data_IF_201719672832
#
_entry.id   IF_201719672832
#
_cell.length_a   1.000
_cell.length_b   1.000
_cell.length_c   1.000
_cell.angle_alpha   90.00
_cell.angle_beta   90.00
_cell.angle_gamma   90.00
#
_symmetry.space_group_name_H-M   'P 1'
#
loop_
_entity.id
_entity.type
_entity.pdbx_description
1 polymer ?
#
# COMPACT_ATOMS: atom_id res chain seq x y z
N UNK A 1 8.60 3.44 -13.67
CA UNK A 1 7.53 3.15 -14.19
C UNK A 1 7.62 1.61 -14.05
N UNK A 2 7.14 1.07 -13.43
CA UNK A 2 6.70 -0.52 -13.08
C UNK A 2 5.34 -0.43 -13.30
N UNK A 3 4.88 -1.56 -14.06
CA UNK A 3 3.26 -1.78 -15.08
C UNK A 3 2.48 -2.31 -14.13
N UNK A 4 1.78 -1.27 -14.01
CA UNK A 4 0.46 -1.60 -12.96
C UNK A 4 -0.38 -2.46 -13.30
N UNK A 5 -0.07 -3.48 -14.46
CA UNK A 5 -1.17 -4.70 -15.05
C UNK A 5 -0.48 -5.81 -15.09
N UNK A 6 -0.24 -6.66 -13.51
CA UNK A 6 -0.11 -7.83 -12.45
C UNK A 6 -1.13 -7.37 -11.82
N UNK A 7 -2.31 -7.58 -11.68
CA UNK A 7 -3.33 -7.99 -10.96
C UNK A 7 -3.26 -9.29 -11.86
N UNK A 8 -2.36 -10.00 -10.00
CA UNK A 8 -2.58 -10.96 -9.58
C UNK A 8 -3.52 -11.82 -8.98
N UNK A 9 -4.49 -12.65 -10.05
CA UNK A 9 -5.87 -13.13 -9.55
C UNK A 9 -5.80 -13.84 -8.02
N UNK A 10 -5.79 -13.06 -7.07
CA UNK A 10 -5.39 -13.53 -5.63
C UNK A 10 -7.39 -14.41 -5.47
N UNK A 11 -7.76 -15.18 -6.18
CA UNK A 11 -9.28 -16.13 -6.01
C UNK A 11 -8.62 -17.15 -5.36
N UNK A 12 -9.58 -17.49 -4.27
CA UNK A 12 -9.65 -18.69 -3.20
C UNK A 12 -9.33 -18.09 -1.76
N UNK A 13 -9.70 -17.54 -1.04
CA UNK A 13 -9.57 -17.71 0.44
C UNK A 13 -10.66 -17.78 0.52
N UNK A 14 -11.62 -18.50 -0.28
CA UNK A 14 -13.16 -19.39 0.65
C UNK A 14 -12.93 -19.91 1.96
N UNK A 15 -12.54 -19.83 2.65
CA UNK A 15 -12.75 -20.78 4.28
C UNK A 15 -13.59 -20.41 5.14
N UNK A 16 -14.36 -20.61 4.96
CA UNK A 16 -15.70 -20.52 5.67
C UNK A 16 -16.28 -22.07 5.75
N UNK A 17 -14.91 -22.42 7.17
CA UNK A 17 -16.03 -23.81 7.49
C UNK A 17 -17.25 -24.26 7.34
N UNK A 18 -17.30 -26.02 7.78
CA UNK A 18 -18.42 -26.30 7.82
C UNK A 18 -18.50 -27.27 6.76
N UNK A 19 -17.93 -28.43 6.13
CA UNK A 19 -18.45 -29.37 6.04
C UNK A 19 -17.46 -30.74 5.91
N UNK A 20 -16.65 -31.02 7.46
CA UNK A 20 -15.99 -32.80 6.71
C UNK A 20 -17.24 -34.05 7.10
N UNK A 21 -18.66 -33.23 7.19
CA UNK A 21 -19.37 -34.54 7.34
C UNK A 21 -19.97 -34.81 5.55
N UNK A 22 -18.56 -34.80 4.75
CA UNK A 22 -19.19 -35.79 3.46
C UNK A 22 -19.36 -37.09 3.79
N UNK A 23 -20.22 -37.55 2.90
CA UNK A 23 -20.79 -38.81 3.21
C UNK A 23 -20.49 -40.20 2.89
N UNK A 24 -19.51 -40.54 3.99
CA UNK A 24 -19.11 -41.45 3.47
C UNK A 24 -19.82 -42.93 3.27
N UNK A 25 -20.10 -43.54 2.39
CA UNK A 25 -20.75 -44.90 1.97
C UNK A 25 -19.82 -46.14 2.98
N UNK A 26 -20.35 -46.93 3.47
CA UNK A 26 -19.42 -47.66 3.99
C UNK A 26 -19.33 -48.86 3.18
N UNK A 27 -18.35 -49.31 2.62
CA UNK A 27 -18.63 -50.60 2.12
C UNK A 27 -18.05 -51.84 3.28
N UNK A 28 -19.05 -52.72 3.20
CA UNK A 28 -19.29 -53.50 4.26
C UNK A 28 -18.51 -55.17 3.99
N UNK A 29 -18.06 -55.21 4.83
CA UNK A 29 -17.45 -56.49 4.96
C UNK A 29 -17.73 -57.28 6.09
N UNK A 30 -18.96 -58.67 6.13
CA UNK A 30 -19.02 -59.71 6.81
C UNK A 30 -18.55 -59.91 7.22
N UNK A 31 -17.10 -59.97 8.62
CA UNK A 31 -16.78 -60.64 9.29
C UNK A 31 -17.52 -60.29 10.77
N UNK A 32 -18.24 -61.47 11.47
CA UNK A 32 -18.49 -61.68 12.95
C UNK A 32 -17.81 -61.51 13.52
N UNK A 33 -16.76 -60.16 13.95
CA UNK A 33 -16.08 -59.25 14.30
C UNK A 33 -16.39 -59.38 16.13
N UNK A 34 -15.93 -59.67 16.78
CA UNK A 34 -15.94 -59.87 18.53
C UNK A 34 -16.05 -58.19 18.80
N UNK A 35 -17.75 -57.99 19.18
CA UNK A 35 -18.20 -56.41 19.46
C UNK A 35 -16.79 -55.95 20.52
N UNK A 36 -16.28 -56.50 21.30
CA UNK A 36 -15.84 -55.81 21.91
C UNK A 36 -14.34 -55.29 21.15
N UNK A 37 -13.26 -56.19 20.34
CA UNK A 37 -12.61 -55.95 19.70
C UNK A 37 -12.81 -54.32 18.73
N UNK A 38 -14.02 -54.67 17.88
CA UNK A 38 -13.95 -53.48 17.03
C UNK A 38 -14.62 -51.98 18.16
N UNK A 39 -14.79 -51.90 19.34
CA UNK A 39 -15.14 -50.93 19.87
C UNK A 39 -13.65 -50.70 20.36
N UNK A 40 -12.70 -51.57 20.80
CA UNK A 40 -11.33 -51.11 21.23
C UNK A 40 -10.44 -50.08 20.36
N UNK A 41 -10.74 -51.20 19.18
CA UNK A 41 -9.78 -50.36 17.56
C UNK A 41 -10.47 -48.82 17.40
N UNK A 42 -11.84 -48.66 17.49
CA UNK A 42 -12.18 -47.67 17.57
C UNK A 42 -11.50 -46.61 18.28
N UNK A 43 -11.64 -47.10 19.42
CA UNK A 43 -11.30 -46.00 20.55
C UNK A 43 -10.02 -45.95 20.75
N UNK A 44 -9.23 -47.07 20.19
CA UNK A 44 -7.56 -46.20 20.06
C UNK A 44 -7.04 -45.87 19.00
N UNK A 45 -7.86 -45.98 17.87
CA UNK A 45 -7.43 -44.93 16.65
C UNK A 45 -7.98 -43.77 16.91
N UNK A 46 -9.24 -43.48 17.55
CA UNK A 46 -9.51 -41.64 18.37
C UNK A 46 -8.49 -41.23 19.49
N UNK A 47 -7.81 -42.07 20.07
CA UNK A 47 -6.81 -41.50 20.59
C UNK A 47 -5.41 -41.70 19.72
N UNK A 48 -5.09 -42.37 19.14
CA UNK A 48 -3.99 -42.14 18.37
C UNK A 48 -4.07 -40.89 17.18
N UNK A 49 -5.31 -40.68 16.55
CA UNK A 49 -5.02 -39.30 16.14
C UNK A 49 -5.10 -37.78 16.72
N UNK A 50 -5.30 -38.13 17.86
CA UNK A 50 -5.10 -36.91 19.18
C UNK A 50 -3.64 -37.34 19.49
N UNK A 51 -3.20 -38.30 19.71
CA UNK A 51 -1.27 -38.33 20.07
C UNK A 51 -0.29 -38.22 18.75
N UNK A 52 -0.89 -37.88 17.60
CA UNK A 52 -0.45 -37.55 15.91
C UNK A 52 0.37 -36.73 16.49
N UNK A 53 -0.37 -35.34 16.87
CA UNK A 53 0.03 -33.81 16.97
C UNK A 53 0.38 -33.58 18.27
N UNK A 54 0.04 -34.24 19.27
CA UNK A 54 0.53 -33.94 20.67
C UNK A 54 1.90 -34.44 21.17
N UNK A 55 2.21 -35.98 20.42
CA UNK A 55 3.21 -36.45 20.22
C UNK A 55 4.57 -36.05 19.72
N UNK A 56 3.85 -35.27 18.49
CA UNK A 56 4.99 -34.45 17.32
C UNK A 56 5.28 -33.19 17.38
N UNK A 57 4.53 -32.17 18.37
CA UNK A 57 4.78 -31.26 19.22
C UNK A 57 5.76 -31.48 20.33
N UNK A 58 5.16 -32.21 21.17
CA UNK A 58 6.91 -32.90 21.75
C UNK A 58 7.67 -33.16 21.81
N UNK A 59 8.37 -34.24 20.63
CA UNK A 59 9.24 -34.44 19.77
C UNK A 59 9.51 -33.20 19.20
N UNK A 60 9.47 -32.46 18.41
CA UNK A 60 9.79 -31.51 17.44
C UNK A 60 10.03 -30.11 17.87
N UNK A 61 8.99 -29.91 19.02
CA UNK A 61 8.62 -28.38 19.33
C UNK A 61 7.71 -27.92 18.12
N UNK A 62 7.21 -28.34 17.19
CA UNK A 62 6.52 -28.27 15.72
C UNK A 62 5.16 -28.17 16.03
N UNK A 63 4.32 -27.32 14.70
CA UNK A 63 3.23 -28.50 14.37
C UNK A 63 3.10 -29.71 13.24
N UNK A 64 2.05 -30.62 13.40
CA UNK A 64 2.91 -31.70 11.98
C UNK A 64 1.89 -30.91 10.94
N UNK A 65 2.39 -31.29 9.82
CA UNK A 65 1.45 -31.27 8.60
C UNK A 65 -0.15 -31.64 8.61
N UNK A 66 -1.03 -30.81 8.34
CA UNK A 66 -2.42 -30.62 8.80
C UNK A 66 -2.94 -32.31 7.72
N UNK A 67 -2.56 -32.58 6.86
CA UNK A 67 -2.77 -33.40 6.06
C UNK A 67 -2.47 -35.38 6.98
N UNK A 68 -1.31 -34.80 7.37
CA UNK A 68 -0.98 -35.99 8.60
C UNK A 68 -1.86 -36.66 9.75
N UNK A 69 -2.83 -35.19 10.21
CA UNK A 69 -3.54 -35.46 11.47
C UNK A 69 -4.91 -35.40 10.72
N UNK A 70 -4.64 -35.09 9.78
CA UNK A 70 -6.33 -35.17 8.98
C UNK A 70 -6.69 -36.37 8.64
N UNK A 71 -5.43 -37.28 8.30
CA UNK A 71 -5.53 -38.72 7.64
C UNK A 71 -5.75 -39.83 9.23
N UNK A 72 -5.08 -39.81 10.19
CA UNK A 72 -5.65 -40.41 11.05
C UNK A 72 -6.81 -40.22 11.88
N UNK A 73 -7.34 -38.54 11.53
CA UNK A 73 -8.96 -38.48 11.76
C UNK A 73 -9.80 -38.99 11.37
N UNK A 74 -9.71 -38.83 9.75
CA UNK A 74 -10.55 -39.95 9.27
C UNK A 74 -10.67 -41.48 9.25
N UNK A 75 -9.61 -42.03 9.41
CA UNK A 75 -9.60 -43.23 9.74
C UNK A 75 -10.25 -43.62 11.22
N UNK A 76 -10.13 -42.42 12.24
CA UNK A 76 -10.57 -42.77 13.47
C UNK A 76 -12.57 -42.37 13.66
N UNK A 77 -12.89 -41.49 12.64
CA UNK A 77 -13.77 -40.95 12.72
C UNK A 77 -14.75 -42.45 11.74
N UNK A 78 -13.97 -43.02 10.88
CA UNK A 78 -14.60 -44.02 10.08
C UNK A 78 -14.93 -45.20 10.97
N UNK A 79 -13.84 -45.79 11.70
CA UNK A 79 -13.96 -46.90 12.47
C UNK A 79 -14.94 -46.46 13.97
N UNK A 80 -15.05 -45.02 14.27
CA UNK A 80 -16.18 -44.80 14.77
C UNK A 80 -17.73 -45.34 14.45
N UNK A 81 -17.57 -45.03 13.24
CA UNK A 81 -19.28 -45.42 12.73
C UNK A 81 -19.33 -46.54 12.52
N UNK A 82 -18.21 -47.43 11.84
CA UNK A 82 -18.62 -48.96 11.88
C UNK A 82 -18.76 -49.51 13.51
N UNK A 83 -18.30 -49.32 14.36
CA UNK A 83 -18.43 -49.67 15.42
C UNK A 83 -19.63 -49.24 16.11
N UNK A 84 -19.80 -48.07 15.67
CA UNK A 84 -21.34 -47.77 15.89
C UNK A 84 -22.45 -48.49 15.64
N UNK A 85 -22.62 -48.34 14.43
CA UNK A 85 -23.24 -49.73 13.72
C UNK A 85 -23.45 -51.36 14.24
N UNK A 86 -22.52 -51.85 14.48
CA UNK A 86 -21.71 -53.34 15.19
C UNK A 86 -22.47 -53.52 16.17
N UNK A 87 -22.51 -52.65 17.12
CA UNK A 87 -22.85 -52.32 18.72
C UNK A 87 -24.54 -52.26 18.75
N UNK A 88 -24.64 -51.08 17.27
CA UNK A 88 -26.31 -51.03 17.38
C UNK A 88 -27.29 -52.55 16.72
N UNK A 89 -26.67 -53.28 16.16
CA UNK A 89 -26.90 -54.56 15.50
C UNK A 89 -26.70 -55.83 16.19
N UNK A 90 -25.83 -55.29 17.47
CA UNK A 90 -25.55 -56.51 18.69
C UNK A 90 -27.04 -56.73 19.68
N UNK A 91 -27.33 -58.28 19.88
CA UNK A 91 -28.48 -58.24 21.00
C UNK A 91 -27.75 -58.72 22.34
N UNK A 92 -26.27 -58.11 22.58
CA UNK A 92 -25.68 -58.23 23.75
C UNK A 92 -26.04 -57.48 25.18
N UNK A 93 -26.26 -57.85 26.05
CA UNK A 93 -26.06 -56.91 27.11
C UNK A 93 -25.86 -55.76 27.25
N UNK A 94 -24.43 -55.58 27.41
CA UNK A 94 -23.13 -54.66 27.26
C UNK A 94 -23.56 -53.49 26.26
N UNK A 95 -24.91 -53.63 25.37
CA UNK A 95 -24.29 -52.47 23.89
C UNK A 95 -24.93 -51.04 24.46
N UNK A 96 -25.51 -50.29 26.02
CA UNK A 96 -25.58 -49.23 26.24
C UNK A 96 -24.13 -48.83 26.80
N UNK A 97 -23.39 -49.55 27.26
CA UNK A 97 -22.07 -49.24 28.06
C UNK A 97 -21.19 -49.19 26.60
N UNK A 98 -21.21 -49.77 25.65
CA UNK A 98 -20.41 -49.31 24.16
C UNK A 98 -20.93 -48.69 23.72
N UNK A 99 -21.95 -48.05 23.40
CA UNK A 99 -22.12 -46.75 23.13
C UNK A 99 -22.11 -45.70 23.30
N UNK A 100 -21.85 -45.91 25.03
CA UNK A 100 -21.85 -44.49 26.13
C UNK A 100 -19.80 -44.56 26.07
N UNK A 101 -19.06 -45.73 25.80
CA UNK A 101 -17.57 -45.22 26.08
C UNK A 101 -17.18 -44.82 24.23
N UNK A 102 -18.15 -45.69 23.23
CA UNK A 102 -17.80 -44.99 21.74
C UNK A 102 -17.97 -43.40 22.03
N UNK A 103 -18.99 -43.18 22.26
CA UNK A 103 -19.69 -41.57 22.23
C UNK A 103 -18.80 -40.64 23.43
N UNK A 104 -18.63 -41.43 24.33
CA UNK A 104 -17.62 -40.70 25.37
C UNK A 104 -16.39 -40.56 24.96
N UNK A 105 -15.84 -41.47 24.34
CA UNK A 105 -14.47 -41.27 23.74
C UNK A 105 -14.24 -40.51 22.42
N UNK A 106 -14.93 -40.55 21.33
CA UNK A 106 -15.19 -39.49 20.10
C UNK A 106 -15.90 -38.25 20.75
N UNK A 107 -16.38 -37.75 21.55
CA UNK A 107 -16.87 -36.23 22.05
C UNK A 107 -15.27 -35.78 23.30
N UNK A 108 -14.30 -36.98 23.43
CA UNK A 108 -13.38 -36.33 24.34
C UNK A 108 -12.07 -36.38 23.35
N UNK A 109 -11.61 -37.11 22.39
CA UNK A 109 -10.82 -37.23 21.63
C UNK A 109 -10.86 -36.49 20.35
N UNK A 110 -12.28 -36.51 19.63
CA UNK A 110 -12.13 -36.03 18.25
C UNK A 110 -13.12 -34.85 18.78
N UNK A 111 -14.15 -34.45 19.13
CA UNK A 111 -15.24 -33.42 18.82
C UNK A 111 -13.90 -32.55 19.69
N UNK A 112 -13.51 -32.16 21.07
CA UNK A 112 -12.85 -31.15 22.41
C UNK A 112 -11.27 -31.01 21.70
N UNK A 113 -10.88 -31.99 21.02
CA UNK A 113 -9.48 -31.84 20.54
C UNK A 113 -9.05 -32.23 19.04
N UNK A 114 -8.93 -33.06 18.53
CA UNK A 114 -8.77 -33.21 16.73
C UNK A 114 -9.19 -32.32 15.73
N UNK A 115 -10.74 -32.07 16.25
CA UNK A 115 -11.48 -31.18 15.29
C UNK A 115 -11.04 -30.10 16.02
N UNK A 116 -11.04 -29.34 16.82
CA UNK A 116 -10.49 -27.99 16.61
C UNK A 116 -9.27 -27.75 16.59
N UNK A 117 -8.42 -28.74 16.55
CA UNK A 117 -6.39 -28.68 16.37
C UNK A 117 -6.57 -28.59 14.27
N UNK A 118 -7.82 -29.35 13.77
CA UNK A 118 -7.79 -29.64 12.04
C UNK A 118 -8.52 -28.07 11.42
N UNK A 119 -9.43 -27.72 12.55
CA UNK A 119 -9.29 -26.29 12.56
C UNK A 119 -8.85 -24.92 12.54
N UNK A 120 -7.99 -25.55 13.28
CA UNK A 120 -6.82 -24.44 13.91
C UNK A 120 -5.88 -24.21 12.40
N UNK A 121 -5.11 -25.80 12.04
CA UNK A 121 -3.96 -25.99 11.29
C UNK A 121 -4.02 -25.89 10.04
N UNK A 122 -5.72 -25.75 9.87
CA UNK A 122 -6.21 -25.26 7.75
C UNK A 122 -5.57 -23.93 7.14
N UNK A 123 -5.55 -23.09 8.26
CA UNK A 123 -5.06 -21.73 8.03
C UNK A 123 -3.33 -21.37 8.37
N UNK A 124 -3.03 -22.22 9.17
CA UNK A 124 -1.87 -22.14 10.25
C UNK A 124 -0.80 -21.65 8.90
N UNK A 125 -0.39 -22.83 8.05
CA UNK A 125 0.28 -23.41 6.91
C UNK A 125 0.62 -21.81 6.13
N UNK A 126 -1.07 -21.23 5.64
CA UNK A 126 -1.13 -20.13 4.82
C UNK A 126 0.03 -18.37 5.34
N UNK A 127 -1.12 -18.52 6.95
CA UNK A 127 -0.39 -17.63 7.85
C UNK A 127 0.70 -17.63 8.00
N UNK A 128 1.97 -18.52 7.87
CA UNK A 128 2.68 -18.64 7.81
C UNK A 128 3.53 -18.02 6.90
N UNK A 129 3.07 -18.71 5.45
CA UNK A 129 3.41 -18.09 4.00
C UNK A 129 3.62 -16.62 4.07
N UNK A 130 2.42 -16.71 4.49
CA UNK A 130 2.05 -14.54 4.48
C UNK A 130 2.88 -13.97 4.88
N UNK A 131 2.83 -13.92 6.31
CA UNK A 131 4.27 -13.27 7.03
C UNK A 131 5.17 -13.80 6.49
N UNK A 132 6.15 -14.48 5.98
CA UNK A 132 7.33 -14.50 5.53
C UNK A 132 7.39 -13.95 4.18
N UNK A 133 6.18 -13.72 3.66
CA UNK A 133 6.59 -13.12 2.43
C UNK A 133 6.39 -11.48 2.99
N UNK A 134 6.10 -11.24 3.75
CA UNK A 134 6.28 -9.67 4.16
C UNK A 134 7.64 -9.57 4.89
N UNK A 135 8.51 -10.48 5.82
CA UNK A 135 9.54 -10.23 5.90
C UNK A 135 9.94 -10.30 4.78
N UNK A 136 9.92 -11.24 4.00
CA UNK A 136 10.57 -11.10 2.82
C UNK A 136 11.14 -10.03 1.93
N UNK A 137 9.80 -8.99 1.62
CA UNK A 137 9.50 -8.01 0.98
C UNK A 137 10.22 -6.68 1.97
N UNK A 138 10.35 -6.67 3.17
CA UNK A 138 10.87 -5.81 3.95
C UNK A 138 12.41 -6.18 3.99
N UNK A 139 12.90 -7.47 3.90
CA UNK A 139 14.54 -7.66 3.84
C UNK A 139 14.45 -7.16 2.01
N UNK A 140 14.02 -7.15 0.87
CA UNK A 140 14.17 -6.48 -0.05
C UNK A 140 14.22 -5.10 -0.46
N UNK A 141 13.82 -4.57 0.70
CA UNK A 141 13.15 -3.43 0.25
C UNK A 141 12.18 -2.50 -0.84
N UNK A 142 11.15 -3.53 -0.89
CA UNK A 142 10.22 -4.04 -2.24
C UNK A 142 9.02 -3.14 -1.72
N UNK A 143 8.35 -1.67 -1.80
CA UNK A 143 6.98 -1.62 -1.23
C UNK A 143 6.10 -1.82 -1.72
N UNK A 144 6.15 -2.19 -3.25
CA UNK A 144 5.36 -3.40 -3.72
C UNK A 144 5.22 -4.58 -3.69
N UNK A 145 6.14 -5.16 -3.09
CA UNK A 145 5.74 -6.78 -2.67
C UNK A 145 5.27 -6.93 -1.37
N UNK A 146 5.79 -5.38 -0.31
CA UNK A 146 5.33 -5.50 0.62
C UNK A 146 3.94 -5.16 0.79
N UNK A 147 3.18 -3.90 0.15
CA UNK A 147 1.91 -3.66 -0.41
C UNK A 147 1.03 -4.89 -0.31
N UNK A 148 1.26 -5.58 -1.10
CA UNK A 148 0.82 -6.78 -1.68
C UNK A 148 0.73 -8.20 -0.55
N UNK A 149 1.87 -8.68 0.16
CA UNK A 149 2.12 -8.90 1.30
C UNK A 149 1.32 -9.39 2.67
N UNK A 150 1.21 -7.58 2.93
CA UNK A 150 0.57 -6.98 3.75
C UNK A 150 -0.97 -7.13 3.94
N UNK A 151 -0.90 -7.34 2.43
CA UNK A 151 -3.26 -7.11 2.07
C UNK A 151 -3.18 -9.09 2.55
N UNK A 152 -2.15 -9.80 1.80
CA UNK A 152 -2.47 -11.25 2.32
C UNK A 152 -2.49 -11.27 3.84
N UNK A 153 -1.25 -10.89 4.31
CA UNK A 153 -1.47 -11.17 6.26
C UNK A 153 -2.83 -10.34 6.94
N UNK A 154 -3.60 -9.74 6.36
CA UNK A 154 -4.49 -9.23 7.24
C UNK A 154 -5.77 -10.23 7.18
N UNK A 155 -5.91 -10.81 6.26
CA UNK A 155 -6.86 -12.41 6.08
C UNK A 155 -6.48 -12.73 7.39
N UNK A 156 -5.71 -13.29 8.00
CA UNK A 156 -4.71 -14.53 9.17
C UNK A 156 -4.96 -13.40 10.33
N UNK A 157 -4.62 -12.19 10.48
CA UNK A 157 -4.57 -11.19 12.15
C UNK A 157 -6.01 -11.03 12.41
N UNK A 158 -7.35 -11.60 12.19
CA UNK A 158 -8.22 -11.60 12.22
C UNK A 158 -9.02 -11.98 13.65
N UNK A 159 -9.73 -10.91 14.50
CA UNK A 159 -10.01 -12.42 15.50
C UNK A 159 -10.85 -13.58 15.14
N UNK A 160 -11.65 -13.90 14.35
CA UNK A 160 -12.19 -15.07 13.64
C UNK A 160 -10.83 -16.22 13.81
N UNK A 161 -9.82 -15.96 13.46
CA UNK A 161 -8.31 -16.75 13.42
C UNK A 161 -8.36 -16.86 15.21
N UNK A 162 -8.07 -15.99 15.73
CA UNK A 162 -7.42 -16.40 17.00
C UNK A 162 -8.57 -17.12 17.75
N UNK A 163 -9.81 -16.92 17.47
CA UNK A 163 -11.26 -17.17 18.10
C UNK A 163 -10.56 -19.03 17.94
N UNK A 164 -10.25 -19.57 16.50
CA UNK A 164 -9.93 -20.79 15.76
C UNK A 164 -8.90 -21.08 16.78
N UNK A 165 -7.59 -20.53 16.73
CA UNK A 165 -6.24 -20.75 17.73
C UNK A 165 -6.50 -21.17 19.32
N UNK A 166 -8.00 -20.58 20.06
CA UNK A 166 -8.37 -20.35 21.27
C UNK A 166 -8.70 -21.57 21.41
N UNK A 167 -9.63 -22.03 20.58
CA UNK A 167 -10.09 -23.32 20.96
C UNK A 167 -9.28 -25.15 20.58
N UNK A 168 -7.60 -24.62 20.59
CA UNK A 168 -7.41 -25.89 20.84
C UNK A 168 -6.94 -26.03 22.29
N UNK A 169 -7.27 -27.66 22.63
CA UNK A 169 -7.30 -28.12 23.76
C UNK A 169 -6.01 -28.15 25.02
N UNK A 170 -4.94 -28.63 24.01
CA UNK A 170 -3.67 -28.48 24.61
C UNK A 170 -3.04 -27.12 24.63
N UNK A 171 -2.65 -27.05 25.73
CA UNK A 171 -1.51 -25.67 26.27
C UNK A 171 -0.67 -25.60 25.58
N UNK A 172 0.32 -26.30 24.69
CA UNK A 172 1.69 -26.16 24.45
C UNK A 172 1.23 -26.25 23.28
N UNK A 173 0.36 -26.79 22.15
CA UNK A 173 -0.13 -26.87 20.85
C UNK A 173 -0.71 -25.63 20.61
N UNK A 174 -1.79 -24.47 21.62
CA UNK A 174 -2.25 -23.46 21.40
C UNK A 174 -0.75 -22.60 21.83
N UNK A 175 -0.15 -22.39 22.25
CA UNK A 175 0.72 -21.38 22.50
C UNK A 175 1.38 -21.47 20.85
N UNK A 176 1.68 -22.67 20.09
CA UNK A 176 2.22 -22.77 18.77
C UNK A 176 1.32 -21.57 17.93
N UNK A 177 0.09 -22.16 17.90
CA UNK A 177 -0.97 -20.94 16.95
C UNK A 177 -0.33 -19.55 17.17
N UNK A 178 -1.14 -19.52 18.72
CA UNK A 178 -0.81 -18.09 19.31
C UNK A 178 0.22 -17.19 19.02
N UNK A 179 1.22 -18.37 18.95
CA UNK A 179 2.68 -17.46 18.75
C UNK A 179 2.90 -17.23 17.17
N UNK A 180 2.29 -17.84 16.16
CA UNK A 180 2.36 -17.13 14.49
C UNK A 180 0.96 -16.04 14.82
N UNK A 181 0.53 -16.35 15.26
CA UNK A 181 -0.43 -15.23 15.29
C UNK A 181 -0.24 -13.91 15.51
N UNK A 182 0.55 -13.73 16.90
CA UNK A 182 0.86 -12.63 17.62
C UNK A 182 2.38 -11.75 16.60
N UNK A 183 3.23 -13.47 16.02
CA UNK A 183 4.18 -12.81 15.06
C UNK A 183 3.31 -11.77 13.84
N UNK A 184 2.32 -12.35 12.86
CA UNK A 184 1.97 -11.91 11.94
C UNK A 184 1.14 -10.96 12.12
N UNK A 185 0.56 -10.75 13.45
CA UNK A 185 0.03 -9.34 14.17
C UNK A 185 0.84 -7.94 13.62
N UNK A 186 1.49 -8.37 14.93
CA UNK A 186 3.00 -7.85 15.25
C UNK A 186 3.18 -6.64 14.09
N UNK A 187 3.97 -8.04 12.94
CA UNK A 187 4.08 -7.54 11.54
C UNK A 187 3.42 -6.82 10.55
N UNK A 188 2.20 -7.35 10.97
CA UNK A 188 0.75 -5.94 10.12
C UNK A 188 1.17 -5.00 10.74
N UNK A 189 0.59 -5.00 11.83
CA UNK A 189 0.41 -3.77 12.74
C UNK A 189 1.59 -2.54 12.63
N UNK A 190 3.14 -3.15 12.40
CA UNK A 190 4.23 -2.28 12.12
C UNK A 190 4.50 -1.61 10.84
N UNK A 191 3.88 -2.12 9.52
CA UNK A 191 3.90 -1.53 8.39
C UNK A 191 2.78 -0.92 7.86
N UNK A 192 1.91 -1.25 8.69
CA UNK A 192 0.18 -0.77 8.58
C UNK A 192 0.18 0.75 7.52
N UNK A 193 1.55 1.53 8.21
CA UNK A 193 1.12 3.36 7.94
C UNK A 193 1.99 3.39 6.59
N UNK A 194 2.86 2.60 6.47
CA UNK A 194 3.99 2.77 4.77
C UNK A 194 3.18 1.99 3.89
N UNK A 195 2.63 1.51 4.27
CA UNK A 195 1.40 0.65 2.77
C UNK A 195 0.63 1.35 2.91
N UNK A 196 -0.16 1.89 3.98
CA UNK A 196 -0.88 3.31 3.60
C UNK A 196 -0.56 4.74 2.81
N UNK A 197 0.31 4.74 3.41
CA UNK A 197 1.20 5.97 2.69
C UNK A 197 1.22 5.65 0.91
N UNK A 198 1.87 4.22 1.02
CA UNK A 198 2.40 4.37 -0.47
C UNK A 198 1.20 4.44 -1.40
N UNK A 199 -0.04 3.37 -0.88
CA UNK A 199 -1.19 3.50 -1.72
C UNK A 199 -1.79 4.88 -1.90
N UNK A 200 -1.81 6.07 -0.96
CA UNK A 200 -1.97 7.59 -1.29
C UNK A 200 -1.14 8.16 -2.00
N UNK A 201 0.29 7.67 -1.99
CA UNK A 201 1.14 8.00 -2.64
C UNK A 201 1.23 7.59 -4.68
N UNK A 202 0.66 6.75 -4.82
CA UNK A 202 0.36 6.13 -5.86
C UNK A 202 -1.00 6.57 -6.81
N UNK A 203 -2.06 6.94 -5.64
CA UNK A 203 -3.43 7.55 -5.93
C UNK A 203 -2.64 9.43 -6.01
N UNK A 204 -2.20 9.31 -5.61
CA UNK A 204 -1.78 11.32 -5.47
C UNK A 204 -0.84 11.43 -7.09
N UNK A 205 -0.06 10.27 -7.58
CA UNK A 205 0.54 10.45 -9.13
C UNK A 205 -0.75 10.21 -9.96
N UNK A 206 -1.69 9.29 -10.02
CA UNK A 206 -2.52 9.50 -10.94
C UNK A 206 -3.58 10.28 -10.83
N UNK A 207 -3.99 10.90 -9.86
CA UNK A 207 -4.70 12.46 -9.51
C UNK A 207 -3.99 13.53 -10.28
N UNK A 208 -2.32 13.36 -10.07
CA UNK A 208 -1.31 14.36 -10.65
C UNK A 208 -1.42 14.32 -12.56
N UNK A 209 -1.92 13.15 -12.43
CA UNK A 209 -1.59 12.85 -14.62
C UNK A 209 -2.66 12.99 -14.99
N UNK A 210 -4.16 12.84 -14.39
CA UNK A 210 -5.15 12.93 -14.52
C UNK A 210 -5.76 14.70 -15.13
N UNK A 211 -4.68 15.39 -14.02
CA UNK A 211 -5.05 17.32 -13.62
C UNK A 211 -6.07 16.90 -12.81
N UNK A 212 -6.38 15.97 -11.63
CA UNK A 212 -7.19 16.04 -10.36
C UNK A 212 -6.74 16.67 -9.89
N UNK A 213 -6.28 17.55 -9.49
CA UNK A 213 -5.82 18.52 -8.25
C UNK A 213 -6.31 18.34 -7.37
N UNK A 214 -7.91 18.33 -6.94
CA UNK A 214 -8.61 18.52 -5.91
C UNK A 214 -7.93 17.37 -5.06
N UNK A 215 -8.62 15.83 -5.64
CA UNK A 215 -7.92 14.88 -5.40
C UNK A 215 -6.61 14.27 -4.61
N UNK A 216 -5.64 15.02 -5.95
CA UNK A 216 -4.29 14.82 -5.74
C UNK A 216 -3.82 15.46 -3.99
N UNK A 217 -4.58 16.60 -3.93
CA UNK A 217 -3.84 17.37 -2.69
C UNK A 217 -4.33 16.83 -1.31
N UNK A 218 -6.19 15.88 -2.05
CA UNK A 218 -6.36 15.22 -0.25
C UNK A 218 -5.57 13.88 -0.04
N UNK A 219 -4.75 13.00 -1.02
CA UNK A 219 -3.93 12.21 -1.18
C UNK A 219 -3.22 12.49 -0.54
N UNK A 220 -2.36 13.69 -0.54
CA UNK A 220 -1.03 14.29 -0.17
C UNK A 220 -1.09 14.38 1.22
N UNK A 221 -2.20 15.18 1.73
CA UNK A 221 -2.73 15.47 2.63
C UNK A 221 -2.62 14.90 3.84
N UNK A 222 -3.62 13.28 3.63
CA UNK A 222 -2.88 11.56 4.03
C UNK A 222 -2.27 11.58 4.17
N UNK A 223 -1.11 11.36 2.94
CA UNK A 223 0.34 11.40 3.64
C UNK A 223 1.29 12.37 4.87
N UNK A 224 0.80 13.46 4.58
CA UNK A 224 1.81 14.33 5.44
C UNK A 224 1.38 14.12 6.96
N UNK A 225 0.23 13.35 6.78
CA UNK A 225 -0.36 13.25 8.97
C UNK A 225 0.23 12.10 9.46
N UNK A 226 1.10 11.64 8.30
CA UNK A 226 1.36 9.47 8.68
C UNK A 226 2.99 9.93 8.16
N UNK A 227 3.51 10.68 7.65
CA UNK A 227 4.77 10.48 7.69
C UNK A 227 5.48 10.42 9.27
N UNK A 228 5.53 11.11 9.83
CA UNK A 228 6.13 10.82 11.59
C UNK A 228 5.69 9.51 12.20
N UNK A 229 4.93 8.26 11.65
CA UNK A 229 4.62 7.15 12.09
C UNK A 229 5.00 5.99 11.19
N UNK A 230 5.86 6.34 10.01
CA UNK A 230 6.62 5.43 9.40
C UNK A 230 8.15 4.83 9.67
N UNK A 231 7.90 3.61 9.44
CA UNK A 231 8.86 2.66 9.84
C UNK A 231 9.90 3.01 9.42
N UNK A 232 11.33 2.97 9.98
CA UNK A 232 12.49 3.31 9.80
C UNK A 232 13.37 2.64 8.38
N UNK A 233 12.44 1.53 7.87
CA UNK A 233 12.60 0.79 6.49
C UNK A 233 12.66 1.50 5.15
N UNK A 234 10.92 2.00 5.40
CA UNK A 234 10.26 2.84 4.19
C UNK A 234 10.30 4.53 3.99
N UNK A 235 11.12 5.03 5.50
CA UNK A 235 10.61 5.85 5.58
C UNK A 235 11.36 7.22 4.53
N UNK A 236 12.70 6.95 4.67
CA UNK A 236 13.39 7.88 3.50
C UNK A 236 12.63 8.20 1.81
N UNK A 237 12.16 6.69 1.36
CA UNK A 237 11.97 7.11 0.89
C UNK A 237 10.90 7.11 0.17
N UNK A 238 9.60 6.95 0.69
CA UNK A 238 7.96 7.58 1.06
C UNK A 238 8.41 8.77 1.27
N UNK A 239 8.68 9.50 1.92
CA UNK A 239 9.42 10.62 2.02
C UNK A 239 9.75 11.49 0.89
N UNK A 240 10.78 11.03 0.42
CA UNK A 240 11.08 11.49 -1.04
C UNK A 240 10.09 11.60 -2.20
N UNK A 241 9.64 10.71 -2.45
CA UNK A 241 8.05 10.24 -3.13
C UNK A 241 7.40 11.35 -2.78
N UNK A 242 6.74 11.38 -1.72
CA UNK A 242 5.76 12.84 -1.17
C UNK A 242 6.34 14.02 -1.65
N UNK A 243 7.56 14.55 -1.06
CA UNK A 243 8.17 15.35 -1.50
C UNK A 243 8.37 15.95 -2.85
N UNK A 244 8.36 14.80 -3.88
CA UNK A 244 8.76 15.07 -5.32
C UNK A 244 7.15 14.77 -6.23
N UNK A 245 5.61 14.40 -5.89
CA UNK A 245 4.46 14.82 -5.81
C UNK A 245 4.19 16.10 -5.05
N UNK A 246 4.65 16.29 -3.94
CA UNK A 246 4.33 17.74 -3.65
C UNK A 246 4.46 18.89 -4.46
N UNK A 247 5.60 18.80 -5.03
CA UNK A 247 6.73 19.82 -6.11
C UNK A 247 5.48 20.16 -7.22
N UNK A 248 5.62 18.69 -7.54
CA UNK A 248 4.50 18.97 -9.04
C UNK A 248 3.59 19.39 -8.71
N UNK A 249 2.63 18.76 -7.53
CA UNK A 249 1.29 19.75 -7.11
C UNK A 249 1.50 21.07 -7.64
N UNK A 250 2.49 21.50 -6.44
CA UNK A 250 2.90 22.82 -6.21
C UNK A 250 2.95 24.10 -7.67
N UNK A 251 3.87 23.32 -8.80
CA UNK A 251 3.82 23.75 -9.70
C UNK A 251 2.52 23.86 -10.77
N UNK A 252 1.86 22.66 -10.53
CA UNK A 252 0.58 23.15 -11.38
C UNK A 252 -0.19 24.20 -10.48
N UNK A 253 -0.03 24.50 -9.35
CA UNK A 253 -0.79 25.89 -8.63
C UNK A 253 -0.22 26.62 -8.63
N UNK A 254 1.31 27.20 -9.40
CA UNK A 254 1.75 28.22 -9.62
C UNK A 254 1.38 28.95 -11.13
N UNK A 255 1.14 30.09 -11.06
CA UNK A 255 0.24 30.37 -12.10
C UNK A 255 1.75 30.74 -12.91
N UNK A 256 1.87 30.43 -14.17
CA UNK A 256 2.87 30.80 -14.94
C UNK A 256 3.38 32.63 -15.00
N UNK A 257 4.53 32.39 -14.99
CA UNK A 257 4.75 33.88 -15.15
C UNK A 257 5.71 34.20 -15.83
N UNK A 258 5.26 35.24 -16.33
CA UNK A 258 5.17 35.95 -17.84
C UNK A 258 6.44 36.01 -18.24
N UNK A 259 7.67 35.58 -19.37
CA UNK A 259 8.77 35.92 -19.52
C UNK A 259 8.42 37.30 -20.87
N UNK A 260 9.60 37.88 -20.48
CA UNK A 260 9.94 39.27 -21.43
C UNK A 260 10.90 39.11 -22.86
N UNK A 261 9.81 38.82 -23.93
CA UNK A 261 10.54 38.29 -24.68
C UNK A 261 11.18 39.15 -25.69
N UNK A 262 10.76 40.55 -25.94
CA UNK A 262 11.28 41.52 -27.14
C UNK A 262 10.95 42.91 -26.22
N UNK A 263 12.01 43.81 -26.65
CA UNK A 263 11.56 45.06 -26.18
C UNK A 263 12.08 46.10 -27.75
N UNK A 264 11.12 46.86 -27.37
CA UNK A 264 10.70 47.60 -28.72
C UNK A 264 11.41 49.23 -28.23
N UNK A 265 12.65 49.72 -28.72
CA UNK A 265 12.83 51.12 -27.79
C UNK A 265 12.74 52.31 -29.08
N UNK A 266 12.46 53.59 -28.50
CA UNK A 266 12.15 55.08 -28.93
C UNK A 266 12.65 55.91 -28.40
N UNK A 267 12.43 57.19 -29.23
CA UNK A 267 13.29 58.27 -28.34
C UNK A 267 12.15 58.15 -27.19
N UNK A 268 11.82 58.25 -25.65
CA UNK A 268 10.67 58.67 -24.91
C UNK A 268 10.47 57.46 -24.82
N UNK A 269 10.13 56.61 -25.35
CA UNK A 269 9.36 55.39 -25.08
C UNK A 269 9.72 53.91 -25.42
N UNK A 270 9.28 52.61 -24.48
CA UNK A 270 9.67 50.96 -24.69
C UNK A 270 8.85 50.62 -24.94
N UNK A 271 8.12 50.14 -25.26
CA UNK A 271 7.43 48.20 -25.81
C UNK A 271 7.97 47.45 -25.77
N UNK A 272 7.05 46.87 -24.21
CA UNK A 272 7.93 45.41 -23.85
C UNK A 272 6.60 44.33 -24.39
N UNK A 273 7.02 43.26 -24.88
CA UNK A 273 6.23 42.08 -25.01
C UNK A 273 6.81 41.00 -24.48
N UNK A 274 5.23 40.27 -23.75
CA UNK A 274 5.93 38.99 -23.23
C UNK A 274 4.97 37.83 -23.54
N UNK A 275 5.64 36.83 -23.79
CA UNK A 275 4.89 35.72 -23.93
C UNK A 275 3.67 34.79 -23.57
N UNK A 276 3.21 35.56 -22.39
CA UNK A 276 1.89 35.49 -21.99
C UNK A 276 1.52 36.68 -21.10
N UNK A 277 0.29 36.86 -21.40
CA UNK A 277 -0.42 38.03 -20.50
C UNK A 277 -0.06 38.20 -18.78
N UNK A 278 0.87 39.44 -18.73
CA UNK A 278 0.80 40.05 -17.37
C UNK A 278 -0.16 40.36 -16.61
N UNK A 279 0.07 39.74 -14.93
CA UNK A 279 -1.16 40.30 -13.92
C UNK A 279 -1.03 41.66 -13.71
N UNK A 280 0.27 42.21 -13.75
CA UNK A 280 -0.13 43.81 -13.28
C UNK A 280 1.81 44.05 -13.58
N UNK A 281 1.44 45.14 -13.69
CA UNK A 281 3.56 45.83 -14.22
C UNK A 281 3.53 47.23 -13.06
N UNK A 282 4.47 47.47 -12.49
CA UNK A 282 4.90 48.38 -11.55
C UNK A 282 6.37 48.80 -12.58
N UNK A 283 6.97 49.87 -11.67
CA UNK A 283 8.18 50.36 -12.14
C UNK A 283 8.98 49.83 -11.19
N UNK A 284 8.41 48.69 -9.68
CA UNK A 284 9.25 48.22 -9.33
C UNK A 284 9.31 46.87 -9.79
N UNK A 285 8.64 46.07 -10.78
CA UNK A 285 9.13 45.43 -11.11
C UNK A 285 10.15 45.17 -12.53
N UNK A 286 10.71 46.39 -13.04
CA UNK A 286 11.30 46.64 -13.98
C UNK A 286 12.62 47.55 -13.85
N UNK A 287 13.85 47.05 -14.06
CA UNK A 287 14.87 47.88 -13.81
C UNK A 287 15.64 48.18 -15.68
N UNK A 288 15.07 49.58 -15.99
CA UNK A 288 15.63 49.99 -17.10
C UNK A 288 17.34 50.60 -17.18
N UNK A 289 17.73 50.52 -17.66
CA UNK A 289 19.29 50.97 -17.95
C UNK A 289 19.26 51.14 -19.88
N UNK A 290 19.93 52.11 -20.13
CA UNK A 290 20.35 53.19 -20.92
C UNK A 290 22.10 53.06 -21.71
N UNK A 291 22.20 52.66 -22.53
CA UNK A 291 23.45 53.14 -22.69
C UNK A 291 23.54 54.64 -24.16
N UNK A 292 24.59 55.31 -23.98
CA UNK A 292 24.13 56.45 -25.08
C UNK A 292 26.19 56.21 -25.87
N UNK A 293 25.83 55.99 -27.20
CA UNK A 293 27.07 55.55 -28.02
C UNK A 293 28.11 54.70 -27.81
N UNK A 294 27.68 53.56 -27.06
CA UNK A 294 28.07 52.26 -26.26
C UNK A 294 29.09 52.90 -24.97
N UNK A 295 28.40 53.80 -24.60
CA UNK A 295 28.96 54.24 -23.20
C UNK A 295 28.41 53.46 -22.33
N UNK A 296 28.66 53.96 -20.76
CA UNK A 296 28.51 53.17 -19.58
C UNK A 296 26.65 53.36 -19.30
N UNK A 297 26.38 52.25 -18.89
CA UNK A 297 24.99 51.82 -18.56
C UNK A 297 23.99 52.34 -17.59
N UNK A 298 23.17 53.52 -17.83
CA UNK A 298 22.82 54.64 -16.55
C UNK A 298 21.57 54.14 -16.29
N UNK A 299 20.59 54.26 -15.01
CA UNK A 299 19.60 53.84 -14.92
C UNK A 299 18.71 54.55 -14.80
N UNK A 300 17.57 54.12 -15.80
CA UNK A 300 16.34 55.28 -16.60
C UNK A 300 15.36 54.72 -15.30
N UNK A 301 14.45 55.80 -15.02
CA UNK A 301 13.46 55.38 -14.09
C UNK A 301 12.34 55.93 -15.28
N UNK A 302 11.10 54.95 -15.05
CA UNK A 302 9.89 55.08 -15.87
C UNK A 302 9.07 56.13 -15.39
N UNK A 303 8.53 56.77 -16.53
CA UNK A 303 7.78 57.79 -16.21
C UNK A 303 5.70 57.64 -16.03
N UNK A 304 5.64 56.64 -16.56
CA UNK A 304 4.32 56.07 -16.37
C UNK A 304 4.29 54.46 -17.84
N UNK A 305 3.73 53.69 -17.03
CA UNK A 305 3.55 52.52 -17.30
C UNK A 305 2.05 52.16 -17.85
N UNK A 306 1.61 51.73 -18.84
CA UNK A 306 0.50 51.46 -19.34
C UNK A 306 0.65 49.96 -20.06
N UNK A 307 -0.49 48.90 -19.51
CA UNK A 307 -0.99 47.72 -20.05
C UNK A 307 -1.42 47.83 -21.36
N UNK A 308 -1.58 47.32 -22.44
CA UNK A 308 -2.75 46.50 -23.35
C UNK A 308 -3.57 45.86 -22.93
N UNK A 309 -5.11 45.97 -23.45
CA UNK A 309 -6.44 45.14 -23.03
C UNK A 309 -6.05 43.79 -22.50
N UNK A 310 -5.51 43.15 -23.61
CA UNK A 310 -4.66 41.84 -23.20
C UNK A 310 -3.91 41.69 -22.67
N UNK A 311 -3.08 42.58 -22.27
CA UNK A 311 -1.53 42.58 -20.78
C UNK A 311 -0.56 41.67 -21.63
N UNK A 312 -0.50 41.12 -22.98
CA UNK A 312 0.39 40.91 -24.06
C UNK A 312 1.61 41.81 -23.94
N UNK A 313 1.31 43.04 -23.91
CA UNK A 313 2.17 44.30 -23.90
C UNK A 313 2.15 45.01 -22.74
N UNK A 314 3.57 45.94 -22.80
CA UNK A 314 2.91 47.04 -22.07
C UNK A 314 3.77 48.20 -22.90
N UNK A 315 3.67 49.97 -22.60
CA UNK A 315 4.11 50.43 -23.00
C UNK A 315 4.66 51.31 -21.80
N UNK A 316 5.59 51.77 -21.85
CA UNK A 316 6.92 52.21 -20.97
C UNK A 316 7.16 53.81 -21.13
N UNK A 317 6.63 54.81 -21.10
CA UNK A 317 6.74 56.66 -21.37
C UNK A 317 8.08 56.68 -20.29
N UNK A 318 9.47 57.40 -20.92
CA UNK A 318 10.74 56.96 -20.49
C UNK A 318 11.03 59.13 -20.32
N UNK A 319 12.24 59.40 -20.19
CA UNK A 319 12.84 60.45 -19.97
C UNK A 319 13.55 60.82 -21.66
N UNK A 320 12.82 61.74 -22.67
CA UNK A 320 13.12 62.38 -23.91
C UNK A 320 14.60 62.81 -23.70
N UNK A 321 15.52 61.91 -24.47
CA UNK A 321 17.02 62.04 -24.65
C UNK A 321 17.04 63.56 -25.98
N UNK A 322 17.74 64.75 -25.33
CA UNK A 322 17.55 65.67 -26.28
C UNK A 322 19.13 65.36 -27.17
N UNK A 323 18.18 66.21 -28.66
CA UNK A 323 19.38 66.55 -29.33
C UNK A 323 20.52 66.86 -29.03
N UNK A 324 21.64 66.62 -29.58
CA UNK A 324 22.74 67.35 -30.45
C UNK A 324 23.27 67.43 -30.61
N UNK A 325 24.56 68.13 -31.15
CA UNK A 325 25.04 69.13 -32.65
C UNK A 325 25.65 67.28 -33.25
N UNK A 326 26.07 66.39 -32.56
CA UNK A 326 26.13 65.03 -32.86
C UNK A 326 25.23 63.99 -32.77
N UNK A 327 25.27 63.04 -33.81
CA UNK A 327 24.33 61.72 -33.83
C UNK A 327 24.66 60.80 -32.82
N UNK A 328 23.53 60.59 -31.81
CA UNK A 328 23.54 59.69 -30.49
C UNK A 328 23.22 58.32 -31.09
N UNK A 329 23.77 56.92 -31.00
CA UNK A 329 23.31 55.77 -30.88
C UNK A 329 22.83 55.33 -29.33
N UNK A 330 21.42 54.82 -29.00
CA UNK A 330 20.72 54.66 -28.04
C UNK A 330 20.67 53.17 -27.91
N UNK A 331 20.78 52.86 -27.24
CA UNK A 331 20.27 51.36 -26.65
C UNK A 331 19.92 51.04 -25.27
N UNK A 332 18.25 50.77 -25.23
CA UNK A 332 17.56 50.42 -23.87
C UNK A 332 18.12 48.94 -23.31
N UNK A 333 17.83 48.59 -21.82
CA UNK A 333 17.85 46.95 -21.84
C UNK A 333 16.68 47.28 -20.90
N UNK A 334 16.09 45.99 -20.29
CA UNK A 334 15.08 45.95 -19.18
C UNK A 334 15.34 44.48 -18.82
N UNK A 335 15.29 44.69 -17.72
CA UNK A 335 15.47 43.35 -16.61
C UNK A 335 14.12 43.04 -15.88
N UNK A 336 13.06 42.06 -16.34
CA UNK A 336 12.26 41.58 -15.63
C UNK A 336 11.68 40.16 -15.58
N UNK A 337 11.70 40.30 -14.21
CA UNK A 337 11.77 38.50 -13.85
C UNK A 337 13.09 38.08 -13.74
N UNK A 338 14.26 38.32 -13.39
CA UNK A 338 15.50 37.96 -13.68
C UNK A 338 16.01 37.66 -14.88
N UNK A 339 15.60 37.79 -16.07
CA UNK A 339 15.45 38.52 -17.25
C UNK A 339 16.17 39.26 -17.96
N UNK A 340 17.26 39.55 -18.93
CA UNK A 340 17.49 40.80 -19.46
C UNK A 340 17.47 40.97 -20.80
N UNK A 341 16.50 42.23 -21.42
CA UNK A 341 16.32 42.05 -22.86
C UNK A 341 16.98 43.31 -22.89
N UNK A 342 17.92 43.05 -24.20
CA UNK A 342 18.03 44.70 -25.18
C UNK A 342 17.26 44.86 -26.25
N UNK A 343 17.31 46.38 -25.92
CA UNK A 343 16.37 46.30 -27.43
C UNK A 343 17.62 46.83 -28.77
N UNK A 344 16.45 46.86 -29.64
CA UNK A 344 17.76 47.29 -31.29
C UNK A 344 17.96 48.37 -30.68
N UNK A 345 18.82 49.09 -31.34
CA UNK A 345 19.68 50.52 -31.17
C UNK A 345 19.04 51.57 -31.66
N UNK A 346 18.73 52.21 -31.64
CA UNK A 346 18.25 53.43 -32.59
C UNK A 346 18.79 54.66 -32.20
N UNK A 347 18.84 55.52 -33.63
CA UNK A 347 19.63 56.64 -33.51
C UNK A 347 18.43 58.25 -33.21
N UNK A 348 19.40 59.11 -32.27
CA UNK A 348 19.04 60.19 -32.47
C UNK A 348 20.01 61.58 -33.63
N UNK A 349 19.15 62.11 -34.38
CA UNK A 349 19.74 62.53 -35.47
C UNK A 349 20.27 64.07 -34.87
N UNK A 350 21.29 64.61 -35.47
CA UNK A 350 21.98 66.21 -34.60
C UNK A 350 20.42 66.93 -35.08
N UNK A 351 20.39 67.97 -34.42
CA UNK A 351 20.18 69.41 -34.52
C UNK A 351 20.57 69.89 -35.77
#
# INVERSE_FOLDING_TARGET
MVNAKKMISIVMMSFLFCSLLFSFQPTVSEAKGNVATTVHEAKAQMKKAHATYVTHVQKTGKLPPHATVLAEYKKAHHLYVQAKRVVQTSAGKEKKKYVSDLDGTYKTYMAKRVIPYLNASVVFEGSTKARMAVEQAVADEDIDALQTAHKQLQVYVQNRQLHAYNKVFEANVRQLFLGEFSKGKTLYDKYARDVKVYEQLLKAHEYLEDGKVVEAKKALDIVEGLLTKLSDTFRTDLINEYHTLLEVYNDLMTSPVAGLDYVEATNGALTLYFDIAVSSLTAADVKITMSLNKGEEQVVQPLEITLSDDRTMATITVPMIPQTDQEQSVVYAVEYAGGKVSADPFTISKK
#
